data_IF_128120159322
#
_entry.id   IF_128120159322
#
_cell.length_a   1.000
_cell.length_b   1.000
_cell.length_c   1.000
_cell.angle_alpha   90.00
_cell.angle_beta   90.00
_cell.angle_gamma   90.00
#
_symmetry.space_group_name_H-M   'P 1'
#
loop_
_entity.id
_entity.type
_entity.pdbx_description
1 polymer ?
#
# COMPACT_ATOMS: atom_id res chain seq x y z
N UNK A 1 30.05 -18.12 -41.77
CA UNK A 1 28.47 -19.27 -41.49
C UNK A 1 27.54 -18.58 -40.54
N UNK A 2 27.00 -17.26 -41.38
CA UNK A 2 26.06 -16.59 -40.71
C UNK A 2 24.68 -16.80 -41.41
N UNK A 3 24.41 -17.02 -42.47
CA UNK A 3 23.15 -17.26 -43.81
C UNK A 3 22.62 -18.01 -43.65
N UNK A 4 22.59 -19.08 -43.34
CA UNK A 4 21.97 -20.47 -43.19
C UNK A 4 20.97 -20.53 -42.19
N UNK A 5 20.50 -19.60 -40.89
CA UNK A 5 19.54 -19.77 -40.11
C UNK A 5 18.04 -18.59 -40.53
N UNK A 6 18.25 -18.11 -41.79
CA UNK A 6 17.32 -17.27 -41.95
C UNK A 6 15.92 -17.63 -42.83
N UNK A 7 16.54 -18.58 -43.81
CA UNK A 7 15.34 -19.53 -44.58
C UNK A 7 14.57 -20.44 -43.91
N UNK A 8 14.45 -21.02 -42.21
CA UNK A 8 13.43 -21.83 -41.96
C UNK A 8 12.54 -21.53 -41.10
N UNK A 9 12.12 -20.08 -41.25
CA UNK A 9 10.93 -19.69 -40.30
C UNK A 9 9.62 -19.17 -40.92
N UNK A 10 10.07 -19.76 -42.62
CA UNK A 10 8.75 -18.77 -43.26
C UNK A 10 7.60 -19.86 -44.11
N UNK A 11 7.33 -20.95 -43.71
CA UNK A 11 6.42 -22.01 -44.47
C UNK A 11 5.47 -22.38 -43.26
N UNK A 12 5.05 -21.77 -42.24
CA UNK A 12 4.59 -22.55 -41.09
C UNK A 12 3.28 -21.62 -40.71
N UNK A 13 3.57 -20.27 -40.97
CA UNK A 13 1.72 -19.55 -40.53
C UNK A 13 0.84 -19.39 -41.73
N UNK A 14 0.21 -20.52 -41.87
CA UNK A 14 -0.88 -20.49 -42.22
C UNK A 14 -2.07 -19.61 -41.85
N UNK A 15 -2.48 -18.35 -43.23
CA UNK A 15 -3.71 -17.62 -42.94
C UNK A 15 -4.84 -17.86 -41.92
N UNK A 16 -4.82 -17.78 -40.69
CA UNK A 16 -6.01 -18.62 -39.86
C UNK A 16 -6.65 -17.05 -40.70
N UNK A 17 -7.97 -17.30 -41.30
CA UNK A 17 -9.05 -16.55 -41.67
C UNK A 17 -9.91 -16.67 -40.67
N UNK A 18 -9.27 -15.68 -39.68
CA UNK A 18 -10.90 -15.51 -38.75
C UNK A 18 -11.48 -15.08 -38.98
N UNK A 19 -12.78 -15.50 -39.04
CA UNK A 19 -14.07 -14.94 -38.80
C UNK A 19 -14.99 -13.65 -37.96
N UNK A 20 -15.15 -12.63 -38.92
CA UNK A 20 -15.06 -11.19 -38.13
C UNK A 20 -16.09 -11.17 -37.26
N UNK A 21 -17.09 -12.07 -36.49
CA UNK A 21 -17.60 -12.46 -35.45
C UNK A 21 -16.55 -12.96 -34.53
N UNK A 22 -15.34 -13.50 -34.65
CA UNK A 22 -15.08 -14.21 -33.67
C UNK A 22 -13.38 -13.29 -33.29
N UNK A 23 -13.28 -12.20 -34.03
CA UNK A 23 -12.50 -11.02 -33.73
C UNK A 23 -12.81 -10.00 -32.80
N UNK A 24 -14.23 -10.25 -33.38
CA UNK A 24 -15.29 -8.91 -32.54
C UNK A 24 -15.34 -9.17 -30.89
N UNK A 25 -15.48 -10.43 -30.86
CA UNK A 25 -15.62 -11.47 -29.53
C UNK A 25 -14.46 -11.61 -28.86
N UNK A 26 -12.79 -11.33 -29.50
CA UNK A 26 -11.80 -11.75 -29.22
C UNK A 26 -11.63 -10.23 -28.04
N UNK A 27 -11.98 -9.08 -29.03
CA UNK A 27 -11.69 -7.63 -28.98
C UNK A 27 -12.59 -7.28 -27.55
N UNK A 28 -13.78 -7.71 -27.47
CA UNK A 28 -14.70 -7.59 -26.49
C UNK A 28 -14.19 -8.35 -24.76
N UNK A 29 -13.40 -9.43 -24.90
CA UNK A 29 -12.72 -10.27 -23.85
C UNK A 29 -11.69 -9.64 -23.60
N UNK A 30 -10.58 -9.36 -24.75
CA UNK A 30 -9.74 -8.58 -24.03
C UNK A 30 -10.00 -7.25 -23.55
N UNK A 31 -11.08 -6.20 -23.78
CA UNK A 31 -11.58 -5.22 -23.49
C UNK A 31 -11.85 -5.38 -21.86
N UNK A 32 -12.97 -6.47 -21.25
CA UNK A 32 -13.44 -7.18 -20.49
C UNK A 32 -12.16 -7.65 -19.39
N UNK A 33 -10.58 -7.39 -19.75
CA UNK A 33 -9.84 -8.00 -18.81
C UNK A 33 -9.24 -6.90 -18.04
N UNK A 34 -9.36 -5.60 -18.46
CA UNK A 34 -9.02 -4.29 -17.78
C UNK A 34 -9.37 -3.69 -16.82
N UNK A 35 -8.78 -3.85 -15.70
CA UNK A 35 -9.19 -3.30 -14.27
C UNK A 35 -10.69 -3.41 -14.18
N UNK A 36 -10.28 -4.67 -12.78
CA UNK A 36 -10.94 -4.88 -11.61
C UNK A 36 -10.36 -3.78 -10.38
N UNK A 37 -9.95 -2.44 -10.72
CA UNK A 37 -10.21 -1.72 -9.73
C UNK A 37 -11.18 -1.67 -9.30
N UNK A 38 -11.83 -1.68 -8.09
CA UNK A 38 -13.58 -1.28 -7.76
C UNK A 38 -12.87 -0.05 -7.91
N UNK A 39 -14.24 0.92 -8.92
CA UNK A 39 -14.37 2.14 -8.89
C UNK A 39 -14.75 3.05 -7.52
N UNK A 40 -14.39 4.09 -7.04
CA UNK A 40 -14.87 4.96 -5.70
C UNK A 40 -15.88 4.56 -5.95
N UNK A 41 -17.05 3.89 -4.79
CA UNK A 41 -18.15 4.37 -4.44
C UNK A 41 -18.52 5.51 -4.18
N UNK A 42 -20.36 6.06 -5.21
CA UNK A 42 -21.06 7.44 -5.11
C UNK A 42 -21.43 7.05 -3.82
N UNK A 43 -21.14 8.22 -2.90
CA UNK A 43 -21.89 9.11 -1.63
C UNK A 43 -20.93 9.41 -0.74
N UNK A 44 -21.36 9.89 0.47
CA UNK A 44 -20.50 10.40 1.30
C UNK A 44 -19.37 9.15 1.58
N UNK A 45 -18.53 10.42 2.13
CA UNK A 45 -17.22 9.58 2.67
C UNK A 45 -17.25 9.16 4.04
N UNK A 46 -18.19 9.39 4.91
CA UNK A 46 -18.25 8.85 6.03
C UNK A 46 -19.03 7.67 5.36
N UNK A 47 -19.33 6.93 4.86
CA UNK A 47 -20.42 5.88 4.20
C UNK A 47 -19.48 4.98 4.91
N UNK A 48 -20.07 3.38 4.96
CA UNK A 48 -19.20 1.89 5.35
C UNK A 48 -18.65 2.07 3.98
N UNK A 49 -19.47 1.99 2.98
CA UNK A 49 -18.74 1.40 1.69
C UNK A 49 -17.94 2.25 1.26
N UNK A 50 -18.03 3.49 1.36
CA UNK A 50 -16.65 4.49 1.21
C UNK A 50 -15.34 4.05 2.02
N UNK A 51 -15.82 3.32 3.58
CA UNK A 51 -14.53 3.13 4.33
C UNK A 51 -14.19 2.05 3.49
N UNK A 52 -14.91 1.06 3.18
CA UNK A 52 -14.30 0.03 2.95
C UNK A 52 -13.73 -0.44 1.26
N UNK A 53 -13.73 0.46 0.69
CA UNK A 53 -13.11 0.80 -0.49
C UNK A 53 -12.16 1.62 -0.31
N UNK A 54 -12.10 2.16 0.34
CA UNK A 54 -10.92 3.29 0.34
C UNK A 54 -9.73 2.43 1.32
N UNK A 55 -10.08 1.83 2.81
CA UNK A 55 -9.01 1.14 3.31
C UNK A 55 -8.43 -0.06 2.89
N UNK A 56 -9.62 -1.02 2.35
CA UNK A 56 -9.10 -2.08 1.72
C UNK A 56 -8.22 -1.64 0.39
N UNK A 57 -8.03 -0.80 0.03
CA UNK A 57 -7.11 -0.53 -1.25
C UNK A 57 -5.72 -0.23 -0.88
N UNK A 58 -5.39 -0.22 0.67
CA UNK A 58 -4.39 0.29 0.82
C UNK A 58 -3.59 -1.42 0.27
N UNK A 59 -4.17 -2.21 0.33
CA UNK A 59 -3.55 -3.79 -0.18
C UNK A 59 -3.62 -4.23 -1.56
N UNK A 60 -2.68 -5.12 -1.88
CA UNK A 60 -2.91 -5.19 -3.52
C UNK A 60 -4.29 -6.23 -3.51
N UNK A 61 -5.33 -6.43 -4.56
CA UNK A 61 -6.82 -6.87 -4.25
C UNK A 61 -7.36 -8.14 -3.84
N UNK A 62 -5.52 -9.14 -3.94
CA UNK A 62 -6.14 -11.00 -3.50
C UNK A 62 -5.89 -10.27 -1.84
N UNK A 63 -5.43 -9.73 -1.11
CA UNK A 63 -5.39 -8.99 0.08
C UNK A 63 -6.70 -8.26 0.78
N UNK A 64 -6.44 -6.73 0.34
CA UNK A 64 -7.67 -6.26 0.44
C UNK A 64 -8.93 -6.48 0.09
N UNK A 65 -9.39 -7.42 -0.77
CA UNK A 65 -10.76 -7.93 -1.26
C UNK A 65 -10.93 -8.63 0.60
N UNK A 66 -10.73 -9.33 0.74
CA UNK A 66 -10.88 -10.22 1.67
C UNK A 66 -10.07 -10.08 3.21
N UNK A 67 -9.68 -9.00 3.24
CA UNK A 67 -9.53 -8.34 4.66
C UNK A 67 -10.75 -7.98 5.35
N UNK A 68 -10.68 -8.07 6.83
CA UNK A 68 -11.90 -7.32 7.22
C UNK A 68 -10.99 -5.97 7.15
N UNK A 69 -12.41 -5.27 7.77
CA UNK A 69 -12.01 -4.13 7.35
C UNK A 69 -12.80 -2.66 8.91
N UNK A 70 -11.98 -2.25 9.65
CA UNK A 70 -12.22 -1.54 10.30
C UNK A 70 -12.54 0.18 10.21
N UNK A 71 -13.92 0.13 10.67
CA UNK A 71 -14.05 2.09 10.20
C UNK A 71 -13.70 3.03 10.97
N UNK A 72 -13.93 4.21 10.95
CA UNK A 72 -13.55 5.36 11.58
C UNK A 72 -14.07 5.64 12.79
N UNK A 73 -14.93 4.46 13.15
CA UNK A 73 -15.87 4.56 14.64
C UNK A 73 -14.92 3.48 15.25
N UNK A 74 -14.15 2.66 14.80
CA UNK A 74 -13.15 1.80 15.61
C UNK A 74 -13.82 0.15 15.54
N UNK A 75 -15.04 0.18 14.85
CA UNK A 75 -16.23 -0.86 14.70
C UNK A 75 -15.88 -2.02 13.38
N UNK A 76 -15.45 -3.08 13.45
CA UNK A 76 -15.73 -3.76 12.04
C UNK A 76 -16.80 -3.79 11.31
N UNK A 77 -16.55 -3.43 10.27
CA UNK A 77 -17.53 -2.65 9.14
C UNK A 77 -17.41 -3.83 7.50
N UNK A 78 -16.47 -4.70 7.73
CA UNK A 78 -16.73 -5.81 6.74
C UNK A 78 -15.98 -7.32 7.83
N UNK A 79 -16.76 -8.26 7.67
CA UNK A 79 -15.68 -9.16 8.25
C UNK A 79 -14.63 -9.92 7.40
N UNK A 80 -14.10 -10.21 7.27
CA UNK A 80 -12.32 -10.53 6.65
C UNK A 80 -12.53 -12.63 6.79
N UNK A 81 -11.74 -12.76 5.71
CA UNK A 81 -11.80 -14.60 5.37
C UNK A 81 -10.91 -14.60 5.44
N UNK A 82 -9.53 -13.78 5.50
CA UNK A 82 -7.88 -13.72 5.47
C UNK A 82 -7.71 -13.35 7.08
N UNK A 83 -6.34 -13.50 7.46
CA UNK A 83 -6.06 -13.07 8.74
C UNK A 83 -5.21 -11.50 8.49
N UNK A 84 -6.07 -10.87 7.65
CA UNK A 84 -5.68 -9.14 7.44
C UNK A 84 -6.83 -8.32 7.65
N UNK A 85 -6.42 -7.25 7.94
CA UNK A 85 -6.73 -6.33 9.08
C UNK A 85 -6.39 -5.03 8.43
N UNK A 86 -7.94 -3.88 7.27
CA UNK A 86 -7.47 -2.83 6.48
C UNK A 86 -8.37 -1.68 7.78
N UNK A 87 -7.41 -0.14 8.31
CA UNK A 87 -8.47 0.56 8.46
C UNK A 87 -7.67 1.79 8.08
N UNK A 88 -7.81 2.69 8.45
CA UNK A 88 -6.90 3.99 8.55
C UNK A 88 -6.34 4.65 9.39
N UNK A 89 -5.22 4.68 9.04
CA UNK A 89 -3.57 4.80 10.03
C UNK A 89 -3.45 6.14 10.46
N UNK A 90 -4.42 7.10 10.15
CA UNK A 90 -4.01 8.76 9.86
C UNK A 90 -4.42 9.11 11.32
N UNK A 91 -3.24 9.77 12.03
CA UNK A 91 -3.35 9.82 13.46
C UNK A 91 -4.15 11.05 13.64
N UNK A 92 -4.60 12.03 12.77
CA UNK A 92 -5.19 13.17 13.01
C UNK A 92 -6.57 12.63 13.35
N UNK A 93 -7.56 13.92 13.69
CA UNK A 93 -9.04 13.63 14.40
C UNK A 93 -9.79 13.19 12.95
N UNK A 94 -10.73 12.71 13.13
CA UNK A 94 -11.48 12.22 11.74
C UNK A 94 -12.04 13.19 10.52
N UNK A 95 -12.57 13.67 9.77
CA UNK A 95 -12.88 14.12 9.80
C UNK A 95 -14.46 14.01 9.31
N UNK A 96 -15.14 15.69 10.27
CA UNK A 96 -17.26 15.88 9.89
C UNK A 96 -17.61 15.06 8.42
N UNK A 97 -16.77 15.50 7.11
CA UNK A 97 -17.17 14.90 6.00
C UNK A 97 -16.40 13.81 5.58
N UNK A 98 -15.61 12.78 6.59
CA UNK A 98 -14.99 11.59 6.19
C UNK A 98 -13.84 12.51 5.42
N UNK A 99 -12.59 11.41 5.22
CA UNK A 99 -11.49 11.75 4.81
C UNK A 99 -11.91 11.90 2.51
N UNK A 100 -10.70 12.53 2.33
CA UNK A 100 -10.85 13.29 0.82
C UNK A 100 -10.74 12.11 -0.14
N UNK A 101 -9.76 10.92 0.75
CA UNK A 101 -9.09 10.31 -0.53
C UNK A 101 -8.86 9.11 0.47
N UNK A 102 -8.28 7.80 0.06
CA UNK A 102 -7.43 6.82 0.49
C UNK A 102 -6.24 7.14 1.14
N UNK A 103 -5.67 8.36 0.30
CA UNK A 103 -4.35 8.89 0.61
C UNK A 103 -4.30 9.59 2.40
N UNK A 104 -5.53 10.44 1.95
CA UNK A 104 -5.31 11.31 3.59
C UNK A 104 -5.88 10.38 4.23
N UNK A 105 -6.69 9.37 4.38
CA UNK A 105 -7.25 8.48 5.03
C UNK A 105 -5.77 7.47 5.58
N UNK A 106 -4.49 7.79 5.46
CA UNK A 106 -3.53 7.02 5.18
C UNK A 106 -3.70 5.69 5.79
N UNK A 107 -4.37 5.03 4.44
CA UNK A 107 -5.20 3.53 4.95
C UNK A 107 -4.17 2.22 4.68
N UNK A 108 -4.28 1.60 5.55
CA UNK A 108 -3.28 0.19 6.38
C UNK A 108 -3.93 -0.95 6.36
N UNK A 109 -2.88 -1.70 5.53
CA UNK A 109 -3.94 -3.20 5.56
C UNK A 109 -2.65 -3.85 6.57
N UNK A 110 -2.68 -4.83 7.63
CA UNK A 110 -2.08 -5.20 8.36
C UNK A 110 -1.69 -6.36 8.75
N UNK A 111 -1.56 -7.42 9.70
CA UNK A 111 -1.90 -8.53 10.26
C UNK A 111 -2.15 -8.16 11.58
N UNK A 112 -2.08 -9.25 12.55
CA UNK A 112 -2.22 -9.16 13.78
C UNK A 112 -1.06 -9.01 14.37
N UNK A 113 0.15 -9.04 14.24
CA UNK A 113 1.66 -8.78 14.61
C UNK A 113 1.83 -6.96 14.29
N UNK A 114 1.34 -7.02 12.74
CA UNK A 114 1.18 -5.27 12.51
C UNK A 114 0.20 -4.51 13.66
N UNK A 115 -0.83 -5.48 13.95
CA UNK A 115 -1.61 -4.35 14.76
C UNK A 115 -1.24 -4.36 16.03
N UNK A 116 0.08 -5.23 16.32
CA UNK A 116 0.30 -4.77 17.68
C UNK A 116 1.49 -3.53 17.63
N UNK A 117 2.34 -4.05 16.83
CA UNK A 117 2.69 -2.43 16.26
C UNK A 117 2.55 -1.28 16.17
N UNK A 118 1.21 -1.35 15.37
CA UNK A 118 0.50 0.32 15.62
C UNK A 118 0.07 0.48 16.64
N UNK A 119 -0.60 0.04 17.26
CA UNK A 119 -1.22 0.40 18.58
C UNK A 119 -0.04 0.82 19.50
N UNK A 120 0.84 0.40 19.78
CA UNK A 120 2.23 0.60 20.54
C UNK A 120 2.94 1.76 19.99
N UNK A 121 2.77 2.05 18.64
CA UNK A 121 3.34 3.15 18.35
C UNK A 121 2.02 4.27 18.57
N UNK A 122 0.99 4.17 18.65
CA UNK A 122 0.05 5.15 18.98
C UNK A 122 -0.21 5.61 20.67
N UNK A 123 -0.08 4.78 21.20
CA UNK A 123 0.32 4.41 22.57
C UNK A 123 1.85 5.11 23.24
N UNK A 124 2.26 5.25 22.33
CA UNK A 124 4.16 5.80 22.86
C UNK A 124 4.88 4.39 23.76
N UNK A 125 3.90 3.42 23.24
CA UNK A 125 4.86 2.20 24.14
C UNK A 125 5.36 1.03 23.22
N UNK A 126 6.29 0.19 23.75
CA UNK A 126 7.36 -0.50 23.29
C UNK A 126 6.29 -1.59 22.36
N UNK A 127 6.54 -1.81 21.12
CA UNK A 127 5.84 -2.88 19.95
C UNK A 127 6.35 -4.45 20.96
N UNK A 128 5.45 -4.98 21.33
CA UNK A 128 5.51 -6.42 21.70
C UNK A 128 4.58 -7.70 20.49
N UNK A 129 5.81 -7.51 19.52
CA UNK A 129 5.07 -8.74 18.54
C UNK A 129 6.14 -10.10 19.41
N UNK A 130 5.30 -10.96 18.32
CA UNK A 130 6.19 -12.20 18.40
C UNK A 130 6.86 -12.45 17.39
N UNK A 131 6.75 -12.08 16.51
CA UNK A 131 7.91 -12.31 15.02
C UNK A 131 7.48 -10.64 13.77
N UNK A 132 8.10 -11.27 13.16
CA UNK A 132 8.41 -9.68 12.15
C UNK A 132 7.00 -9.61 11.38
N UNK A 133 6.29 -8.66 10.93
CA UNK A 133 5.05 -8.42 10.46
C UNK A 133 5.49 -7.24 8.99
N UNK A 134 4.67 -7.59 8.01
CA UNK A 134 4.19 -6.55 6.88
C UNK A 134 2.92 -5.91 7.07
N UNK A 135 3.18 -4.37 6.54
CA UNK A 135 1.93 -3.56 6.52
C UNK A 135 1.99 -3.24 5.18
N UNK A 136 0.66 -2.63 4.52
CA UNK A 136 0.74 -2.29 3.31
C UNK A 136 -0.08 -1.13 3.24
N UNK A 137 1.09 -0.30 2.30
CA UNK A 137 0.22 1.71 1.99
C UNK A 137 0.42 1.83 0.46
N UNK A 138 -0.42 0.73 -0.15
CA UNK A 138 -0.34 1.29 -1.40
C UNK A 138 -0.91 2.73 -1.57
N UNK A 139 -1.55 3.40 -1.15
CA UNK A 139 -2.31 4.83 -1.29
C UNK A 139 -1.26 6.47 -0.61
N UNK A 140 0.16 5.69 -0.26
CA UNK A 140 0.73 6.66 0.76
C UNK A 140 -0.04 6.91 1.87
N UNK A 141 0.73 7.81 2.78
CA UNK A 141 0.51 8.83 3.79
C UNK A 141 0.71 10.33 3.57
N UNK A 142 -0.11 10.99 4.65
CA UNK A 142 0.56 12.46 4.49
C UNK A 142 1.81 12.80 5.29
N UNK A 143 2.51 12.24 5.47
CA UNK A 143 4.08 12.62 5.90
C UNK A 143 4.45 12.40 7.01
N UNK A 144 5.33 12.36 7.47
CA UNK A 144 6.14 12.38 8.69
C UNK A 144 7.82 12.31 9.13
N UNK A 145 8.46 12.74 9.84
CA UNK A 145 9.38 12.98 10.09
C UNK A 145 10.21 11.15 10.09
N UNK A 146 10.87 11.17 9.10
CA UNK A 146 11.78 10.12 8.79
C UNK A 146 12.91 9.54 10.56
N UNK A 147 13.05 10.63 10.91
CA UNK A 147 13.81 10.26 12.68
C UNK A 147 13.12 9.91 13.43
N UNK A 148 12.16 11.26 13.49
CA UNK A 148 11.02 10.91 15.31
C UNK A 148 9.92 10.35 14.68
N UNK A 149 9.66 9.79 15.64
CA UNK A 149 7.96 8.79 15.46
C UNK A 149 7.32 10.05 16.44
N UNK A 150 6.05 9.57 15.97
CA UNK A 150 5.17 11.29 16.33
C UNK A 150 4.81 12.41 15.95
N UNK A 151 5.78 12.68 15.11
CA UNK A 151 5.82 14.13 14.30
C UNK A 151 5.56 14.76 12.93
N UNK A 152 3.53 14.96 13.08
CA UNK A 152 3.00 14.82 11.74
C UNK A 152 2.71 15.98 11.25
N UNK A 153 3.21 16.90 11.54
CA UNK A 153 3.32 18.19 10.62
C UNK A 153 4.56 18.41 10.18
N UNK A 154 4.76 18.78 9.04
CA UNK A 154 6.12 19.31 8.81
C UNK A 154 6.70 20.68 8.85
N UNK A 155 6.24 21.48 10.10
CA UNK A 155 6.65 22.46 10.48
C UNK A 155 7.30 21.79 12.02
N UNK A 156 7.15 20.81 12.68
CA UNK A 156 7.89 20.43 13.84
C UNK A 156 8.84 18.89 13.27
N UNK A 157 8.96 19.30 11.73
CA UNK A 157 9.81 17.95 11.42
C UNK A 157 11.48 18.48 11.32
N UNK A 158 12.61 17.72 11.39
CA UNK A 158 13.99 18.19 11.40
C UNK A 158 14.10 18.76 9.55
N UNK A 159 14.97 19.03 9.78
CA UNK A 159 15.16 19.96 8.39
C UNK A 159 15.68 19.05 7.23
N UNK A 160 14.78 18.60 6.18
CA UNK A 160 15.44 17.32 5.40
C UNK A 160 14.89 16.29 5.71
N UNK A 161 13.64 16.36 6.72
CA UNK A 161 13.32 14.77 7.16
C UNK A 161 12.02 14.34 7.55
N UNK A 162 11.48 15.43 6.71
CA UNK A 162 10.05 15.19 6.33
C UNK A 162 9.85 14.20 4.85
N UNK A 163 9.26 13.54 5.36
CA UNK A 163 8.70 12.82 3.86
C UNK A 163 7.32 11.98 4.10
N UNK A 164 6.37 12.71 3.04
CA UNK A 164 4.88 11.99 2.80
C UNK A 164 4.84 11.13 0.99
N UNK A 165 4.91 9.79 1.53
CA UNK A 165 5.36 8.74 0.93
C UNK A 165 4.29 8.27 0.03
N UNK A 166 5.01 8.01 -0.64
CA UNK A 166 3.65 7.15 -2.16
C UNK A 166 3.58 5.99 -1.22
N UNK A 167 2.86 5.34 -2.59
CA UNK A 167 2.72 3.54 -2.46
C UNK A 167 3.81 2.85 -1.67
N UNK A 168 3.88 2.20 -0.70
CA UNK A 168 5.05 1.35 -0.22
C UNK A 168 4.54 0.02 0.79
N UNK A 169 5.10 -0.86 1.15
CA UNK A 169 5.49 -1.76 2.09
C UNK A 169 6.06 -1.44 3.28
N UNK A 170 6.31 -1.94 4.44
CA UNK A 170 6.52 -1.77 5.46
C UNK A 170 6.64 -3.14 5.86
N UNK A 171 8.39 -3.54 6.75
CA UNK A 171 8.40 -4.65 7.70
C UNK A 171 8.58 -4.19 9.04
N UNK A 172 7.57 -4.20 9.67
CA UNK A 172 7.76 -4.28 11.54
C UNK A 172 8.58 -5.23 11.56
N UNK A 173 9.74 -4.98 12.10
CA UNK A 173 11.03 -6.12 12.52
C UNK A 173 10.10 -6.81 14.09
N UNK A 174 10.17 -7.55 15.10
CA UNK A 174 10.21 -7.98 15.88
C UNK A 174 11.04 -7.42 17.04
N UNK A 175 12.41 -7.33 16.08
CA UNK A 175 13.63 -6.89 16.83
C UNK A 175 14.50 -5.91 15.67
N UNK A 176 13.92 -4.30 16.13
CA UNK A 176 14.66 -3.53 14.96
C UNK A 176 16.33 -3.15 15.12
N UNK A 177 16.61 -4.09 15.52
CA UNK A 177 18.50 -4.07 15.36
C UNK A 177 18.73 -4.87 14.44
N UNK A 178 18.06 -5.77 13.90
CA UNK A 178 17.86 -6.59 12.45
C UNK A 178 18.26 -5.83 11.29
N UNK A 179 17.68 -4.47 11.45
CA UNK A 179 17.21 -3.32 10.09
C UNK A 179 18.26 -2.38 9.97
N UNK A 180 19.12 -2.34 11.23
CA UNK A 180 20.10 -0.83 11.50
C UNK A 180 21.27 -0.54 10.60
N UNK A 181 21.44 -1.65 10.15
CA UNK A 181 22.12 -2.01 9.07
C UNK A 181 22.25 -0.85 7.39
N UNK A 182 20.46 -1.16 7.34
CA UNK A 182 19.68 -0.32 6.45
C UNK A 182 20.04 1.21 6.06
N UNK A 183 20.61 1.77 5.12
CA UNK A 183 20.30 3.52 5.24
C UNK A 183 18.78 3.59 5.77
N UNK A 184 18.90 4.62 5.99
CA UNK A 184 17.88 5.76 6.13
C UNK A 184 17.62 7.15 5.29
N UNK A 185 18.32 6.59 4.10
CA UNK A 185 18.48 7.72 3.10
C UNK A 185 16.93 7.44 2.34
N UNK A 186 16.02 8.11 2.27
CA UNK A 186 14.25 8.05 1.65
C UNK A 186 14.20 8.21 0.45
N UNK A 187 15.34 9.05 0.12
CA UNK A 187 15.67 9.20 -1.48
C UNK A 187 16.14 9.05 -2.26
N UNK A 188 17.12 7.55 -1.73
CA UNK A 188 18.19 6.86 -2.69
C UNK A 188 16.67 5.67 -3.40
N UNK A 189 15.50 5.49 -3.13
CA UNK A 189 14.58 4.57 -4.16
C UNK A 189 15.03 3.16 -3.83
N UNK A 190 15.89 2.54 -2.67
CA UNK A 190 16.51 1.55 -2.16
C UNK A 190 15.39 1.37 -0.97
N UNK A 191 14.89 0.23 -0.43
CA UNK A 191 14.37 0.27 1.06
C UNK A 191 15.32 0.81 2.15
N UNK A 192 14.67 1.95 3.20
CA UNK A 192 15.70 2.49 3.70
C UNK A 192 14.42 2.04 5.65
N UNK A 193 15.80 2.78 6.37
CA UNK A 193 14.55 2.72 7.93
C UNK A 193 14.30 3.76 8.14
N UNK A 194 12.70 3.77 8.30
CA UNK A 194 12.12 5.04 9.10
C UNK A 194 12.24 4.75 10.34
N UNK A 195 12.51 5.90 11.31
CA UNK A 195 12.82 6.15 12.68
C UNK A 195 13.88 5.36 13.43
N UNK A 196 15.14 5.24 12.58
CA UNK A 196 16.51 4.71 12.82
C UNK A 196 16.58 5.31 14.40
N UNK A 197 17.57 3.68 14.66
CA UNK A 197 17.94 3.45 16.56
C UNK A 197 16.28 4.14 17.54
N UNK A 198 15.73 3.84 17.50
CA UNK A 198 14.00 3.65 18.02
C UNK A 198 13.30 2.16 18.15
N UNK A 199 12.83 2.00 18.95
CA UNK A 199 11.59 0.83 19.31
C UNK A 199 11.08 0.85 17.90
N UNK A 200 10.31 1.92 17.56
CA UNK A 200 9.43 2.17 16.19
C UNK A 200 10.20 2.03 14.59
N UNK A 201 11.69 1.47 14.67
CA UNK A 201 12.33 1.17 13.92
C UNK A 201 11.78 0.64 12.95
N UNK A 202 11.51 0.47 11.62
CA UNK A 202 10.82 -0.56 10.27
C UNK A 202 11.64 -0.23 8.97
N UNK A 203 11.55 -0.64 8.48
CA UNK A 203 11.60 -0.84 6.80
C UNK A 203 10.63 -0.50 5.71
N UNK A 204 11.37 0.88 5.61
CA UNK A 204 10.03 1.34 4.16
C UNK A 204 10.64 0.69 3.12
N UNK A 205 9.47 -0.06 2.28
CA UNK A 205 10.02 -0.50 0.96
C UNK A 205 9.26 0.00 0.25
N UNK A 206 9.45 1.33 -1.14
CA UNK A 206 9.16 1.99 -1.69
C UNK A 206 8.95 1.01 -2.97
N UNK A 207 7.02 1.12 -3.67
CA UNK A 207 7.07 0.73 -4.75
C UNK A 207 6.58 1.43 -5.89
N UNK A 208 6.57 0.82 -7.71
CA UNK A 208 6.44 2.16 -7.77
C UNK A 208 5.08 3.38 -7.78
N UNK A 209 5.36 4.55 -8.13
CA UNK A 209 4.86 5.74 -7.37
C UNK A 209 4.92 5.98 -6.17
N UNK A 210 6.53 6.13 -5.38
CA UNK A 210 6.36 5.85 -4.38
C UNK A 210 6.47 7.78 -4.08
N UNK A 211 7.70 8.45 -5.25
CA UNK A 211 7.90 9.40 -5.07
C UNK A 211 6.99 10.76 -5.63
N UNK A 212 5.36 9.96 -5.76
CA UNK A 212 4.21 11.15 -6.61
C UNK A 212 4.05 12.07 -5.61
N UNK A 213 4.56 11.98 -4.58
CA UNK A 213 3.92 12.81 -3.27
C UNK A 213 4.99 13.62 -2.90
N UNK A 214 6.21 13.29 -2.74
CA UNK A 214 7.41 14.02 -2.26
C UNK A 214 7.69 15.38 -3.59
N UNK A 215 7.85 16.71 -2.81
CA UNK A 215 8.49 17.43 -3.87
C UNK A 215 9.01 18.63 -3.27
#
# INVERSE_FOLDING_TARGET
MVIYLLNYHRTFIGEIKMNTKLKIFSLVAVVMSLSLYAAQPYGPHTSEKWQIWAYASAAPSFIGEKAAVIGANGKVIREGTNAWTCQSGNPRPYPEKGWKNPHEAMAVCHDGEGMKWMMAYMSGEKPNMERDSYMWMLNGDMGEDNTKAGVFNKEDSAPGEWIESGPHVMLMPKDPATIEKFSSDFMGGAPYVMFPGTEYAHLMIPVEGYYKYTK
#
